data_IF_107806718012
#
_entry.id   IF_107806718012
#
_cell.length_a   1.000
_cell.length_b   1.000
_cell.length_c   1.000
_cell.angle_alpha   90.00
_cell.angle_beta   90.00
_cell.angle_gamma   90.00
#
_symmetry.space_group_name_H-M   'P 1'
#
loop_
_entity.id
_entity.type
_entity.pdbx_description
1 polymer ?
#
# COMPACT_ATOMS: atom_id res chain seq x y z
N UNK A 1 43.13 -2.97 57.01
CA UNK A 1 42.06 -3.31 56.22
C UNK A 1 41.82 -1.86 55.91
N UNK A 2 42.18 -2.05 54.34
CA UNK A 2 42.56 -0.37 53.01
C UNK A 2 42.08 -1.09 52.01
N UNK A 3 40.49 -1.01 51.69
CA UNK A 3 40.15 -1.60 50.32
C UNK A 3 40.12 -0.22 49.39
N UNK A 4 41.06 -0.48 48.40
CA UNK A 4 41.73 0.72 47.07
C UNK A 4 40.17 0.57 46.28
N UNK A 5 39.67 1.98 46.16
CA UNK A 5 39.41 2.46 44.60
C UNK A 5 38.71 1.51 43.78
N UNK A 6 37.54 1.94 43.40
CA UNK A 6 36.10 2.31 42.45
C UNK A 6 36.59 2.66 40.90
N UNK A 7 36.52 2.38 40.22
CA UNK A 7 36.18 2.76 38.81
C UNK A 7 36.43 1.25 37.69
N UNK A 8 35.17 0.96 37.42
CA UNK A 8 34.88 0.59 35.75
C UNK A 8 33.69 1.52 35.50
N UNK A 9 34.30 2.98 34.69
CA UNK A 9 33.29 3.33 34.01
C UNK A 9 32.83 2.32 32.31
N UNK A 10 31.35 1.57 32.76
CA UNK A 10 31.00 1.16 31.70
C UNK A 10 30.28 1.85 30.69
N UNK A 11 30.79 1.88 29.29
CA UNK A 11 30.22 2.32 28.03
C UNK A 11 28.88 2.01 27.64
N UNK A 12 27.66 2.44 28.36
CA UNK A 12 26.83 1.58 27.54
C UNK A 12 26.77 1.66 25.58
N UNK A 13 27.18 0.68 24.77
CA UNK A 13 26.70 0.57 23.76
C UNK A 13 25.56 0.54 23.36
N UNK A 14 24.88 1.53 22.80
CA UNK A 14 23.74 1.58 22.11
C UNK A 14 23.57 0.94 20.95
N UNK A 15 23.09 -0.23 20.75
CA UNK A 15 22.95 -0.64 20.17
C UNK A 15 21.64 -0.38 19.06
N UNK A 16 21.92 0.62 18.06
CA UNK A 16 20.08 1.13 17.85
C UNK A 16 20.04 -0.21 15.96
N UNK A 17 19.17 -0.32 16.25
CA UNK A 17 18.23 -0.55 14.99
C UNK A 17 18.95 -2.02 14.29
N UNK A 18 17.85 -2.62 13.26
CA UNK A 18 16.69 -2.10 12.63
C UNK A 18 15.48 -3.16 13.12
N UNK A 19 14.00 -2.30 13.51
CA UNK A 19 13.21 -3.56 13.18
C UNK A 19 12.58 -3.26 11.88
N UNK A 20 12.82 -4.47 10.98
CA UNK A 20 12.35 -4.44 9.83
C UNK A 20 10.68 -3.56 9.97
N UNK A 21 10.28 -2.19 9.53
CA UNK A 21 9.55 -1.78 9.28
C UNK A 21 8.90 -2.25 8.15
N UNK A 22 7.58 -3.78 7.96
CA UNK A 22 7.10 -4.06 7.24
C UNK A 22 5.96 -2.68 7.09
N UNK A 23 6.61 -1.70 6.16
CA UNK A 23 5.79 -0.56 6.01
C UNK A 23 5.54 -0.85 4.78
N UNK A 24 3.94 -0.71 4.17
CA UNK A 24 2.97 -0.99 3.21
C UNK A 24 3.93 0.17 2.75
N UNK A 25 4.43 -0.25 1.59
CA UNK A 25 5.65 1.11 1.41
C UNK A 25 4.89 1.99 -0.14
N UNK A 26 3.66 1.31 -0.70
CA UNK A 26 2.58 2.05 -1.80
C UNK A 26 2.46 3.61 -1.18
N UNK A 27 2.83 4.31 -2.28
CA UNK A 27 2.25 5.71 -1.94
C UNK A 27 1.10 6.33 -2.75
N UNK A 28 1.18 7.69 -2.09
CA UNK A 28 0.08 8.29 -2.40
C UNK A 28 0.30 8.93 -4.44
N UNK A 29 -0.69 8.37 -4.82
CA UNK A 29 -0.36 9.42 -6.20
C UNK A 29 -0.29 10.57 -6.40
N UNK A 30 0.04 10.96 -7.43
CA UNK A 30 0.11 12.21 -7.79
C UNK A 30 -1.05 12.54 -8.34
N UNK A 31 -1.61 14.02 -8.62
CA UNK A 31 -2.03 14.59 -8.84
C UNK A 31 -2.74 14.14 -10.42
N UNK A 32 -1.99 14.22 -11.07
CA UNK A 32 -2.09 13.28 -12.52
C UNK A 32 -2.43 11.98 -12.49
N UNK A 33 -1.56 11.38 -11.85
CA UNK A 33 -1.90 10.02 -11.85
C UNK A 33 -3.14 9.49 -11.42
N UNK A 34 -4.07 10.16 -9.77
CA UNK A 34 -4.91 9.76 -9.61
C UNK A 34 -6.01 9.97 -10.63
N UNK A 35 -6.31 11.15 -11.33
CA UNK A 35 -7.22 11.73 -12.27
C UNK A 35 -6.87 10.43 -13.28
N UNK A 36 -5.91 10.14 -13.93
CA UNK A 36 -5.59 8.84 -14.89
C UNK A 36 -6.39 7.68 -14.45
N UNK A 37 -6.25 7.19 -13.03
CA UNK A 37 -6.24 6.02 -12.56
C UNK A 37 -8.26 6.19 -12.50
N UNK A 38 -8.71 7.19 -11.75
CA UNK A 38 -10.09 7.85 -11.35
C UNK A 38 -10.91 7.32 -12.73
N UNK A 39 -9.99 8.08 -13.92
CA UNK A 39 -10.86 8.24 -15.33
C UNK A 39 -10.78 6.39 -15.26
N UNK A 40 -10.16 5.42 -15.48
CA UNK A 40 -10.02 3.94 -15.75
C UNK A 40 -10.92 3.55 -15.07
N UNK A 41 -11.19 3.85 -13.92
CA UNK A 41 -11.91 3.43 -12.82
C UNK A 41 -13.63 3.68 -12.76
N UNK A 42 -13.77 4.84 -13.82
CA UNK A 42 -15.09 5.59 -14.11
C UNK A 42 -15.65 5.95 -12.94
N UNK A 43 -14.35 6.73 -11.50
CA UNK A 43 -15.30 6.99 -10.71
C UNK A 43 -14.62 8.07 -10.26
N UNK A 44 -15.17 9.47 -9.42
CA UNK A 44 -14.38 10.94 -9.49
C UNK A 44 -13.06 10.35 -8.37
N UNK A 45 -12.02 10.80 -8.79
CA UNK A 45 -10.95 10.73 -7.86
C UNK A 45 -11.28 11.34 -6.34
N UNK A 46 -11.83 12.13 -6.35
CA UNK A 46 -12.92 12.40 -4.76
C UNK A 46 -13.15 11.16 -3.97
N UNK A 47 -13.93 10.30 -4.69
CA UNK A 47 -14.96 9.31 -3.85
C UNK A 47 -13.92 7.89 -4.30
N UNK A 48 -12.77 8.10 -4.39
CA UNK A 48 -11.48 7.06 -4.29
C UNK A 48 -10.56 6.79 -2.93
N UNK A 49 -9.63 6.10 -2.38
CA UNK A 49 -8.60 5.88 -2.09
C UNK A 49 -7.62 5.31 -2.95
N UNK A 50 -6.95 5.67 -3.64
CA UNK A 50 -5.90 5.59 -4.59
C UNK A 50 -4.23 5.47 -3.94
N UNK A 51 -3.33 4.32 -3.88
CA UNK A 51 -2.55 4.43 -4.13
C UNK A 51 -1.61 3.51 -5.12
N UNK A 52 -0.16 4.04 -5.11
CA UNK A 52 0.71 3.14 -5.77
C UNK A 52 1.32 2.40 -5.57
N UNK A 53 2.07 1.27 -6.00
CA UNK A 53 2.71 0.83 -5.57
C UNK A 53 4.58 1.18 -5.54
N UNK A 54 5.11 0.91 -4.95
CA UNK A 54 6.23 1.43 -4.76
C UNK A 54 7.17 0.36 -5.18
N UNK A 55 6.82 -1.10 -4.71
CA UNK A 55 7.80 -2.15 -5.69
C UNK A 55 7.44 -2.00 -7.38
N UNK A 56 6.11 -1.69 -7.67
CA UNK A 56 5.98 -1.83 -9.48
C UNK A 56 5.24 -0.39 -9.39
N UNK A 57 5.25 0.81 -9.75
CA UNK A 57 4.63 2.26 -10.35
C UNK A 57 3.90 1.95 -11.04
N UNK A 58 3.36 0.96 -11.87
CA UNK A 58 3.05 0.43 -12.88
C UNK A 58 1.47 -0.50 -12.55
N UNK A 59 1.67 -0.47 -11.09
CA UNK A 59 0.69 -0.97 -10.40
C UNK A 59 -0.06 -0.06 -8.95
N UNK A 60 -1.68 -0.13 -9.31
CA UNK A 60 -2.28 1.03 -8.32
C UNK A 60 -3.60 0.35 -7.83
N UNK A 61 -3.59 0.21 -6.85
CA UNK A 61 -4.82 -0.36 -5.73
C UNK A 61 -6.18 1.05 -5.72
N UNK A 62 -6.88 0.66 -5.64
CA UNK A 62 -8.44 1.32 -5.70
C UNK A 62 -9.13 0.72 -4.50
N UNK A 63 -9.75 1.64 -3.54
CA UNK A 63 -10.35 1.49 -2.87
C UNK A 63 -11.54 2.35 -2.51
N UNK A 64 -12.61 1.82 -2.77
CA UNK A 64 -14.13 3.06 -2.37
C UNK A 64 -14.86 3.00 -1.22
N UNK A 65 -14.27 4.67 -0.93
CA UNK A 65 -14.30 5.10 0.81
C UNK A 65 -15.71 5.55 0.54
N UNK A 66 -16.74 4.99 1.99
CA UNK A 66 -18.29 5.82 1.91
C UNK A 66 -18.45 7.02 2.54
N UNK A 67 -17.37 7.47 3.01
CA UNK A 67 -17.31 8.98 4.16
C UNK A 67 -17.57 9.98 3.21
N UNK A 68 -17.88 10.29 1.54
CA UNK A 68 -18.30 11.70 1.19
C UNK A 68 -19.57 11.50 0.82
N UNK A 69 -20.05 12.44 0.98
CA UNK A 69 -21.62 12.68 0.52
C UNK A 69 -21.46 12.75 -0.88
N UNK A 70 -22.54 12.15 -2.12
CA UNK A 70 -22.17 11.98 -3.48
C UNK A 70 -21.22 11.10 -3.75
N UNK A 71 -20.86 10.21 -3.07
CA UNK A 71 -19.96 9.11 -3.53
C UNK A 71 -20.69 7.90 -3.41
N UNK A 72 -22.13 7.67 -2.70
CA UNK A 72 -22.96 6.77 -2.36
C UNK A 72 -22.98 5.39 -3.50
N UNK A 73 -23.36 5.71 -4.61
CA UNK A 73 -23.20 5.50 -6.03
C UNK A 73 -22.64 4.47 -6.36
N UNK A 74 -21.03 4.80 -5.49
CA UNK A 74 -20.09 4.08 -6.01
C UNK A 74 -19.43 2.94 -5.34
N UNK A 75 -19.86 2.52 -4.13
CA UNK A 75 -19.51 2.25 -2.85
C UNK A 75 -19.30 0.96 -3.29
N UNK A 76 -18.10 0.10 -3.08
CA UNK A 76 -17.86 -1.37 -3.43
C UNK A 76 -16.63 -1.43 -1.81
N UNK A 77 -17.26 -3.04 -1.14
CA UNK A 77 -15.94 -3.12 -0.63
C UNK A 77 -15.03 -3.63 -1.02
N UNK A 78 -13.87 -4.24 -0.67
CA UNK A 78 -12.54 -3.98 -0.89
C UNK A 78 -11.52 -3.50 -1.87
N UNK A 79 -10.79 -3.97 -2.47
CA UNK A 79 -9.59 -3.75 -3.41
C UNK A 79 -10.00 -3.41 -5.24
N UNK A 80 -10.02 -2.54 -5.72
CA UNK A 80 -9.58 -3.23 -7.55
C UNK A 80 -8.36 -2.70 -7.95
N UNK A 81 -7.53 -3.76 -8.17
CA UNK A 81 -5.93 -3.76 -8.88
C UNK A 81 -6.19 -3.12 -10.06
N UNK A 82 -4.87 -1.60 -10.83
CA UNK A 82 -5.10 -1.64 -11.87
C UNK A 82 -3.70 -1.33 -12.30
N UNK A 83 -3.59 -1.81 -13.59
CA UNK A 83 -1.90 -1.87 -13.90
C UNK A 83 -2.01 -0.79 -15.26
N UNK A 84 -0.67 0.43 -15.18
CA UNK A 84 -0.50 1.23 -15.83
C UNK A 84 0.00 0.01 -17.53
N UNK A 85 -0.59 0.47 -18.58
CA UNK A 85 -0.03 0.03 -19.74
C UNK A 85 0.61 1.15 -21.01
N UNK A 86 0.35 0.83 -22.09
CA UNK A 86 0.65 1.49 -23.22
C UNK A 86 -0.33 2.78 -23.35
N UNK A 87 -1.53 1.93 -23.39
CA UNK A 87 -2.84 2.99 -23.56
C UNK A 87 -3.33 3.91 -21.86
N UNK A 88 -2.91 3.27 -21.21
CA UNK A 88 -3.14 4.08 -19.34
C UNK A 88 -3.81 3.17 -18.72
N UNK A 89 -4.54 3.29 -17.78
CA UNK A 89 -4.59 2.39 -16.75
C UNK A 89 -5.94 1.74 -16.87
N UNK A 90 -5.42 -0.21 -16.82
CA UNK A 90 -6.14 -1.15 -17.19
C UNK A 90 -6.54 -1.93 -15.80
N UNK A 91 -8.10 -2.32 -15.66
CA UNK A 91 -8.21 -3.18 -15.22
C UNK A 91 -7.63 -4.56 -14.58
N UNK A 92 -7.27 -5.20 -13.51
CA UNK A 92 -6.78 -6.42 -13.46
C UNK A 92 -7.54 -7.14 -12.69
N UNK A 93 -7.57 -6.94 -11.30
CA UNK A 93 -8.75 -7.94 -10.63
C UNK A 93 -9.44 -6.65 -9.44
N UNK A 94 -10.48 -7.71 -9.03
CA UNK A 94 -11.16 -6.50 -7.78
C UNK A 94 -11.95 -7.87 -6.68
N UNK A 95 -12.03 -7.80 -5.65
CA UNK A 95 -12.57 -8.14 -4.70
C UNK A 95 -12.05 -7.85 -2.89
N UNK A 96 -13.26 -8.39 -2.26
CA UNK A 96 -12.73 -8.07 -0.71
C UNK A 96 -12.13 -9.27 0.20
N UNK A 97 -11.75 -10.58 -0.73
CA UNK A 97 -10.41 -11.24 -0.59
C UNK A 97 -10.52 -11.74 -1.83
N UNK A 98 -9.05 -12.80 -1.75
CA UNK A 98 -8.75 -13.27 -3.25
C UNK A 98 -8.26 -14.97 -2.83
N UNK A 99 -8.07 -15.97 -3.23
CA UNK A 99 -7.33 -16.78 -3.37
C UNK A 99 -5.91 -16.31 -3.18
N UNK A 100 -4.28 -17.21 -3.14
CA UNK A 100 -3.50 -17.05 -3.80
C UNK A 100 -2.87 -17.91 -4.61
N UNK A 101 -2.22 -17.26 -5.94
CA UNK A 101 -1.81 -16.05 -6.01
C UNK A 101 -3.03 -15.27 -6.81
N UNK A 102 -3.52 -13.98 -6.38
CA UNK A 102 -3.98 -13.05 -6.35
C UNK A 102 -3.92 -13.10 -8.33
N UNK A 103 -5.33 -13.29 -9.14
CA UNK A 103 -5.23 -13.53 -10.54
C UNK A 103 -3.91 -11.64 -11.07
N UNK A 104 -3.32 -11.86 -11.88
CA UNK A 104 -2.78 -10.47 -12.80
C UNK A 104 -2.14 -10.12 -11.67
N UNK A 105 -1.92 -9.84 -10.43
CA UNK A 105 -1.03 -9.25 -9.82
C UNK A 105 0.08 -9.76 -9.30
N UNK A 106 1.03 -9.45 -9.43
CA UNK A 106 2.88 -10.34 -8.60
C UNK A 106 2.48 -10.07 -7.38
N UNK A 107 2.72 -11.04 -6.57
CA UNK A 107 2.77 -11.69 -5.15
C UNK A 107 3.35 -10.63 -4.34
N UNK A 108 4.34 -9.50 -4.90
CA UNK A 108 5.05 -8.02 -4.11
C UNK A 108 4.11 -7.15 -4.06
N UNK A 109 3.40 -6.52 -5.53
CA UNK A 109 2.65 -5.23 -5.65
C UNK A 109 1.15 -5.98 -4.77
N UNK A 110 0.99 -7.36 -4.36
CA UNK A 110 -0.34 -7.51 -3.71
C UNK A 110 0.33 -7.36 -2.30
N UNK A 111 1.33 -8.00 -2.22
CA UNK A 111 1.83 -7.11 -0.50
C UNK A 111 2.09 -5.82 0.25
N UNK A 112 2.54 -5.58 -1.18
CA UNK A 112 2.77 -3.84 -1.24
C UNK A 112 1.43 -3.09 -1.37
N UNK A 113 0.46 -3.61 -1.85
CA UNK A 113 -0.75 -2.81 -1.68
C UNK A 113 -1.59 -3.01 -1.11
N UNK A 114 -1.74 -4.02 -0.15
CA UNK A 114 -2.35 -4.76 1.33
C UNK A 114 -3.07 -5.70 0.83
N UNK A 115 -3.57 -6.28 -0.24
CA UNK A 115 -4.59 -7.02 -0.90
C UNK A 115 -3.81 -8.50 0.08
N UNK A 116 -4.84 -8.75 0.81
CA UNK A 116 -5.38 -9.85 1.44
C UNK A 116 -5.54 -10.78 0.64
N UNK A 117 -4.77 -12.30 0.19
CA UNK A 117 -5.26 -13.25 0.16
C UNK A 117 -5.32 -14.72 1.01
N UNK A 118 -5.54 -15.92 0.89
CA UNK A 118 -5.64 -16.96 1.61
C UNK A 118 -5.26 -17.83 1.05
N UNK A 119 -4.84 -19.13 1.20
CA UNK A 119 -4.43 -20.30 0.59
C UNK A 119 -5.69 -21.02 0.52
#
# INVERSE_FOLDING_TARGET
MSRRLKSAVLVPLVALAAVPALAHADRTPTGAEAKAIATAAKVPARCLKIRVSTVNEAYAGIWRRNLKKGCEKYQADGIAVYKKGHHGWKFVTAGSSFDCPVPGTPKAVAKDLGVTCHN
#
